data_IF_810353184534
#
_entry.id   IF_810353184534
#
_cell.length_a   1.000
_cell.length_b   1.000
_cell.length_c   1.000
_cell.angle_alpha   90.00
_cell.angle_beta   90.00
_cell.angle_gamma   90.00
#
_symmetry.space_group_name_H-M   'P 1'
#
loop_
_entity.id
_entity.type
_entity.pdbx_description
1 polymer ?
#
# COMPACT_ATOMS: atom_id res chain seq x y z
N UNK A 1 4.23 -55.53 -2.33
CA UNK A 1 4.95 -54.03 -2.49
C UNK A 1 4.11 -53.25 -3.35
N UNK A 2 3.17 -52.33 -3.26
CA UNK A 2 2.38 -51.73 -3.96
C UNK A 2 1.47 -50.58 -3.21
N UNK A 3 1.86 -49.51 -3.78
CA UNK A 3 1.99 -48.18 -3.23
C UNK A 3 0.29 -47.69 -3.21
N UNK A 4 -0.07 -47.13 -2.44
CA UNK A 4 -1.78 -46.85 -2.24
C UNK A 4 -1.65 -45.49 -3.07
N UNK A 5 -2.87 -45.70 -4.05
CA UNK A 5 -3.12 -44.46 -4.62
C UNK A 5 -4.62 -43.62 -3.51
N UNK A 6 -4.31 -42.55 -2.81
CA UNK A 6 -4.93 -41.62 -2.45
C UNK A 6 -5.08 -40.55 -3.27
N UNK A 7 -6.68 -41.31 -3.71
CA UNK A 7 -7.15 -39.38 -4.30
C UNK A 7 -7.63 -38.75 -3.30
N UNK A 8 -7.12 -37.46 -3.06
CA UNK A 8 -7.90 -36.61 -2.21
C UNK A 8 -8.72 -35.47 -3.46
N UNK A 9 -10.07 -36.30 -3.30
CA UNK A 9 -10.81 -35.32 -4.16
C UNK A 9 -11.14 -34.03 -3.25
N UNK A 10 -10.82 -33.05 -3.32
CA UNK A 10 -11.81 -31.77 -2.69
C UNK A 10 -12.51 -31.09 -3.95
N UNK A 11 -13.57 -31.27 -3.81
CA UNK A 11 -14.88 -30.97 -4.87
C UNK A 11 -14.84 -29.22 -3.43
N UNK A 12 -14.91 -28.32 -4.75
CA UNK A 12 -15.33 -27.24 -4.18
C UNK A 12 -16.53 -26.56 -5.02
N UNK A 13 -17.44 -26.46 -4.37
CA UNK A 13 -18.76 -26.12 -5.44
C UNK A 13 -18.42 -24.46 -5.80
N UNK A 14 -18.43 -24.36 -7.20
CA UNK A 14 -18.40 -23.36 -7.76
C UNK A 14 -19.74 -22.88 -7.95
N UNK A 15 -20.43 -21.60 -7.41
CA UNK A 15 -21.12 -20.41 -6.92
C UNK A 15 -21.41 -20.19 -8.24
N UNK A 16 -22.03 -19.89 -9.44
CA UNK A 16 -22.05 -18.52 -10.20
C UNK A 16 -23.18 -17.55 -9.88
N UNK A 17 -21.91 -16.29 -9.78
CA UNK A 17 -22.91 -14.75 -10.25
C UNK A 17 -22.82 -14.34 -11.33
N UNK A 18 -23.90 -14.25 -11.32
CA UNK A 18 -24.68 -13.73 -12.72
C UNK A 18 -24.65 -12.18 -12.73
N UNK A 19 -23.74 -11.47 -13.15
CA UNK A 19 -24.00 -10.21 -13.35
C UNK A 19 -25.13 -9.10 -13.88
N UNK A 20 -25.93 -8.91 -13.21
CA UNK A 20 -27.17 -7.69 -13.69
C UNK A 20 -26.44 -6.54 -14.14
N UNK A 21 -26.06 -6.36 -15.32
CA UNK A 21 -26.19 -4.83 -15.45
C UNK A 21 -27.28 -4.00 -15.43
N UNK A 22 -27.35 -2.87 -14.94
CA UNK A 22 -28.15 -1.93 -14.64
C UNK A 22 -27.81 -0.66 -15.32
N UNK A 23 -27.85 -0.27 -16.88
CA UNK A 23 -27.89 1.52 -16.80
C UNK A 23 -29.12 1.86 -15.83
N UNK A 24 -28.27 3.39 -15.46
CA UNK A 24 -29.56 4.64 -15.85
C UNK A 24 -28.62 5.62 -15.94
N UNK A 25 -29.48 6.24 -17.33
CA UNK A 25 -29.39 7.51 -18.02
C UNK A 25 -30.44 8.84 -16.82
N UNK A 26 -30.14 9.23 -16.51
CA UNK A 26 -31.13 11.29 -16.81
C UNK A 26 -30.64 12.33 -16.22
N UNK A 27 -29.84 13.22 -16.95
CA UNK A 27 -30.50 14.39 -17.58
C UNK A 27 -29.93 15.62 -16.64
N UNK A 28 -29.34 16.70 -17.32
CA UNK A 28 -29.64 18.32 -16.72
C UNK A 28 -30.07 18.53 -15.32
N UNK A 29 -29.79 19.84 -15.27
CA UNK A 29 -29.73 21.22 -15.37
C UNK A 29 -29.39 22.33 -14.59
N UNK A 30 -29.00 23.15 -15.71
CA UNK A 30 -29.13 24.21 -15.41
C UNK A 30 -27.96 25.60 -14.51
N UNK A 31 -27.17 26.22 -15.11
CA UNK A 31 -27.14 27.98 -14.57
C UNK A 31 -27.12 28.41 -13.39
N UNK A 32 -26.03 29.67 -12.88
CA UNK A 32 -26.51 30.52 -13.07
C UNK A 32 -24.91 31.46 -12.85
N UNK A 33 -24.99 32.77 -13.48
CA UNK A 33 -24.23 33.85 -13.94
C UNK A 33 -22.95 34.62 -13.26
N UNK A 34 -22.19 34.75 -13.50
CA UNK A 34 -20.77 36.26 -12.98
C UNK A 34 -20.58 36.63 -14.02
N UNK A 35 -20.76 38.27 -14.06
CA UNK A 35 -19.75 38.60 -14.78
C UNK A 35 -18.38 39.44 -14.51
N UNK A 36 -17.45 39.35 -15.10
CA UNK A 36 -16.57 40.37 -15.21
C UNK A 36 -15.81 41.16 -14.38
N UNK A 37 -14.25 40.84 -14.11
CA UNK A 37 -13.37 42.17 -13.28
C UNK A 37 -12.04 42.13 -13.79
N UNK A 38 -11.41 43.07 -14.07
CA UNK A 38 -10.40 44.45 -14.63
C UNK A 38 -9.41 43.66 -14.14
N UNK A 39 -7.89 43.29 -15.27
CA UNK A 39 -6.58 42.82 -15.11
C UNK A 39 -6.11 44.30 -14.10
N UNK A 40 -6.30 44.42 -12.88
CA UNK A 40 -5.38 45.09 -11.79
C UNK A 40 -3.77 44.12 -11.72
N UNK A 41 -2.38 45.56 -11.98
CA UNK A 41 -1.12 45.25 -11.98
C UNK A 41 -0.68 44.08 -11.36
N UNK A 42 -0.47 43.10 -11.22
CA UNK A 42 0.34 41.95 -10.51
C UNK A 42 1.64 42.59 -9.98
N UNK A 43 1.41 42.77 -8.87
CA UNK A 43 2.61 42.63 -7.89
C UNK A 43 3.34 41.52 -8.14
N UNK A 44 4.48 41.82 -8.50
CA UNK A 44 5.65 40.84 -8.82
C UNK A 44 5.62 40.21 -7.44
N UNK A 45 5.26 39.06 -7.22
CA UNK A 45 4.85 38.03 -6.39
C UNK A 45 6.39 37.52 -5.94
N UNK A 46 6.82 37.35 -4.79
CA UNK A 46 7.77 36.71 -4.12
C UNK A 46 7.71 35.35 -5.02
N UNK A 47 8.94 34.86 -5.17
CA UNK A 47 8.94 33.24 -5.64
C UNK A 47 9.00 32.44 -4.46
N UNK A 48 8.01 31.81 -4.38
CA UNK A 48 7.54 31.44 -3.10
C UNK A 48 8.64 30.13 -2.96
N UNK A 49 9.63 30.05 -2.00
CA UNK A 49 10.40 29.19 -1.91
C UNK A 49 10.07 27.70 -2.18
N UNK A 50 10.59 26.71 -2.38
CA UNK A 50 9.75 25.33 -2.41
C UNK A 50 10.19 24.88 -0.49
N UNK A 51 9.13 24.49 0.01
CA UNK A 51 9.17 24.56 1.33
C UNK A 51 10.41 23.45 1.83
N UNK A 52 11.04 23.61 2.54
CA UNK A 52 11.52 22.37 3.39
C UNK A 52 11.42 21.33 4.04
N UNK A 53 11.74 20.32 4.21
CA UNK A 53 11.64 19.42 4.98
C UNK A 53 11.28 19.61 6.35
N UNK A 54 12.05 20.71 6.86
CA UNK A 54 12.79 21.24 7.97
C UNK A 54 11.64 22.21 8.39
N UNK A 55 11.37 23.33 7.69
CA UNK A 55 9.83 24.37 7.32
C UNK A 55 8.70 23.35 7.42
N UNK A 56 8.57 22.40 6.65
CA UNK A 56 7.06 21.94 6.81
C UNK A 56 7.01 21.20 8.26
N UNK A 57 8.47 20.52 8.79
CA UNK A 57 7.86 19.96 10.06
C UNK A 57 8.02 21.09 11.06
N UNK A 58 8.56 22.20 11.40
CA UNK A 58 8.34 23.44 11.86
C UNK A 58 6.62 23.70 12.00
N UNK A 59 6.06 23.54 10.55
CA UNK A 59 4.64 23.80 10.71
C UNK A 59 3.92 23.34 11.13
N UNK A 60 4.14 22.17 10.81
CA UNK A 60 3.16 20.62 11.38
C UNK A 60 3.14 20.78 12.84
N UNK A 61 4.83 20.83 13.34
CA UNK A 61 4.44 20.86 14.97
C UNK A 61 3.71 21.89 15.10
N UNK A 62 3.77 23.38 15.25
CA UNK A 62 2.93 24.26 15.84
C UNK A 62 1.87 23.89 15.11
N UNK A 63 1.03 23.70 14.11
CA UNK A 63 -0.34 23.43 13.53
C UNK A 63 -1.04 21.74 15.05
N UNK A 64 -0.09 21.29 15.27
CA UNK A 64 -0.41 20.03 15.93
C UNK A 64 0.28 20.07 17.22
N UNK A 65 0.24 20.84 17.91
CA UNK A 65 1.44 20.92 19.49
C UNK A 65 0.77 19.96 20.30
N UNK A 66 0.08 18.75 19.81
CA UNK A 66 0.08 17.37 20.89
C UNK A 66 0.56 16.28 20.41
N UNK A 67 -0.08 15.08 21.11
CA UNK A 67 1.05 13.99 20.71
C UNK A 67 0.56 13.51 19.22
N UNK A 68 1.14 13.38 18.53
CA UNK A 68 1.26 12.66 17.41
C UNK A 68 0.41 11.33 16.90
N UNK A 69 1.14 10.45 18.20
CA UNK A 69 0.74 8.87 18.71
C UNK A 69 -0.21 8.85 19.27
N UNK A 70 -1.48 8.87 18.72
CA UNK A 70 -2.57 8.19 19.21
C UNK A 70 -2.87 6.98 19.34
N UNK A 71 -3.64 6.36 19.93
CA UNK A 71 -3.91 4.59 19.89
C UNK A 71 -4.27 4.63 18.15
N UNK A 72 -5.50 5.15 17.73
CA UNK A 72 -5.38 4.59 16.23
C UNK A 72 -5.12 5.56 15.08
N UNK A 73 -3.86 6.40 15.48
CA UNK A 73 -3.47 7.43 14.59
C UNK A 73 -4.05 8.32 14.04
N UNK A 74 -5.30 8.75 14.59
CA UNK A 74 -6.02 10.13 14.42
C UNK A 74 -5.40 11.22 14.30
N UNK A 75 -4.45 11.99 15.27
CA UNK A 75 -3.32 12.54 14.72
C UNK A 75 -2.54 12.98 13.47
N UNK A 76 -2.41 11.65 13.38
CA UNK A 76 -1.52 11.59 12.32
C UNK A 76 -2.20 11.60 11.06
N UNK A 77 -3.60 11.05 11.17
CA UNK A 77 -4.25 11.02 9.90
C UNK A 77 -5.04 12.58 9.38
N UNK A 78 -5.12 13.72 10.60
CA UNK A 78 -5.62 14.96 10.64
C UNK A 78 -4.17 16.11 10.01
N UNK A 79 -2.91 15.47 10.58
CA UNK A 79 -1.18 15.58 9.70
C UNK A 79 -1.67 15.74 8.19
N UNK A 80 -1.88 14.30 7.99
CA UNK A 80 -2.12 13.94 6.60
C UNK A 80 -2.52 14.46 5.48
N UNK A 81 -3.99 15.17 6.40
CA UNK A 81 -5.02 15.49 5.92
C UNK A 81 -4.88 17.13 5.77
N UNK A 82 -3.67 17.56 6.58
CA UNK A 82 -3.64 19.31 6.51
C UNK A 82 -3.14 19.70 5.37
N UNK A 83 -3.55 21.47 5.26
CA UNK A 83 -3.40 22.13 4.43
C UNK A 83 -1.63 22.26 3.96
N UNK A 84 -0.92 22.49 5.30
CA UNK A 84 0.50 22.36 5.13
C UNK A 84 1.31 21.21 4.66
N UNK A 85 0.49 20.31 4.79
CA UNK A 85 1.41 18.84 4.76
C UNK A 85 1.11 18.65 2.90
N UNK A 86 -0.40 18.70 2.57
CA UNK A 86 -1.01 18.45 1.53
C UNK A 86 -0.03 19.63 0.02
N UNK A 87 0.09 21.00 1.08
CA UNK A 87 1.04 21.67 -0.22
C UNK A 87 2.07 21.26 -0.38
N UNK A 88 3.07 20.54 1.01
CA UNK A 88 4.44 20.30 0.75
C UNK A 88 4.13 19.02 -0.52
N UNK A 89 3.25 18.34 -0.16
CA UNK A 89 3.15 17.24 -1.35
C UNK A 89 3.24 17.62 -2.89
N UNK A 90 2.39 18.30 -2.95
CA UNK A 90 2.20 19.37 -4.48
C UNK A 90 3.39 20.03 -4.67
N UNK A 91 4.06 20.59 -3.74
CA UNK A 91 5.90 21.24 -4.23
C UNK A 91 6.63 20.25 -4.69
N UNK A 92 6.42 19.25 -3.02
CA UNK A 92 7.94 18.59 -3.51
C UNK A 92 7.55 17.25 -4.72
N UNK A 93 6.00 16.98 -5.14
CA UNK A 93 6.00 16.23 -6.43
C UNK A 93 4.80 16.61 -7.55
N UNK A 94 5.49 17.47 -7.95
CA UNK A 94 4.55 18.27 -8.80
C UNK A 94 4.11 17.95 -10.18
N UNK A 95 5.22 16.67 -10.36
CA UNK A 95 4.38 15.81 -11.57
C UNK A 95 3.39 14.71 -11.40
N UNK A 96 3.19 14.71 -9.86
CA UNK A 96 2.01 13.69 -9.36
C UNK A 96 0.44 14.94 -9.48
N UNK A 97 0.80 15.41 -9.63
CA UNK A 97 -1.17 16.43 -9.87
C UNK A 97 -1.49 16.56 -10.78
N UNK A 98 -2.76 16.11 -10.51
CA UNK A 98 -3.58 16.87 -9.63
C UNK A 98 -4.19 15.50 -8.17
N UNK A 99 -3.89 15.79 -7.19
CA UNK A 99 -4.53 14.89 -6.14
C UNK A 99 -4.83 16.31 -4.82
N UNK A 100 -6.33 15.97 -3.67
CA UNK A 100 -6.57 16.78 -2.85
C UNK A 100 -6.07 15.83 -1.45
N UNK A 101 -5.46 14.60 -1.27
CA UNK A 101 -5.64 13.57 -0.29
C UNK A 101 -4.08 13.38 -0.67
N UNK A 102 -3.83 12.59 0.70
CA UNK A 102 -2.61 11.61 0.74
C UNK A 102 -3.60 10.50 -0.12
N UNK A 103 -4.40 9.59 0.36
CA UNK A 103 -4.57 8.60 -0.55
C UNK A 103 -4.75 9.01 -2.50
N UNK A 104 -5.10 10.08 -2.63
CA UNK A 104 -5.17 10.73 -4.18
C UNK A 104 -3.75 9.98 -4.20
N UNK A 105 -2.77 11.14 -3.74
CA UNK A 105 -1.20 11.33 -3.59
C UNK A 105 -0.54 9.78 -4.15
N UNK A 106 -1.46 8.60 -3.19
CA UNK A 106 -0.31 7.32 -3.57
C UNK A 106 -1.05 6.56 -4.66
N UNK A 107 -2.39 7.27 -5.17
CA UNK A 107 -3.16 6.30 -6.03
C UNK A 107 -2.34 6.93 -7.57
N UNK A 108 -2.07 8.31 -7.55
CA UNK A 108 -1.76 8.98 -8.74
C UNK A 108 0.14 8.54 -8.82
N UNK A 109 0.62 8.05 -7.68
CA UNK A 109 2.09 7.77 -7.89
C UNK A 109 2.59 7.22 -8.55
N UNK A 110 3.54 7.20 -9.31
CA UNK A 110 3.87 5.75 -9.74
C UNK A 110 4.70 5.31 -9.28
N UNK A 111 4.61 3.92 -9.31
CA UNK A 111 5.12 2.90 -8.33
C UNK A 111 6.76 2.76 -9.08
N UNK A 112 7.82 3.03 -7.87
CA UNK A 112 9.03 3.12 -7.92
C UNK A 112 9.56 1.67 -8.57
N UNK A 113 10.19 2.25 -9.80
CA UNK A 113 10.40 0.78 -10.61
C UNK A 113 11.69 -0.33 -10.05
N UNK A 114 12.83 0.47 -9.23
CA UNK A 114 13.88 0.43 -8.88
C UNK A 114 13.95 -0.65 -8.03
N UNK A 115 12.40 -0.91 -7.15
CA UNK A 115 12.01 -1.37 -5.85
C UNK A 115 11.67 -3.15 -6.48
N UNK A 116 11.05 -2.89 -7.82
CA UNK A 116 10.70 -3.91 -8.21
C UNK A 116 11.30 -4.84 -9.04
N UNK A 117 11.95 -3.95 -10.31
CA UNK A 117 12.73 -4.44 -11.33
C UNK A 117 13.55 -5.66 -10.62
N UNK A 118 14.27 -5.65 -10.13
CA UNK A 118 14.85 -6.61 -9.65
C UNK A 118 14.37 -8.22 -9.15
N UNK A 119 13.36 -7.97 -8.14
CA UNK A 119 12.64 -9.68 -8.18
C UNK A 119 12.12 -9.48 -9.77
N UNK A 120 11.65 -8.54 -10.50
CA UNK A 120 10.53 -9.08 -11.64
C UNK A 120 11.14 -9.39 -13.06
N UNK A 121 12.69 -9.00 -13.03
CA UNK A 121 13.92 -9.62 -13.81
C UNK A 121 14.40 -11.11 -14.01
N UNK A 122 14.02 -11.72 -12.11
CA UNK A 122 14.01 -13.28 -12.26
C UNK A 122 13.10 -14.12 -13.11
N UNK A 123 12.18 -13.46 -13.13
CA UNK A 123 10.95 -14.33 -14.32
C UNK A 123 10.52 -13.47 -15.21
N UNK A 124 11.00 -12.31 -15.84
CA UNK A 124 10.18 -11.09 -16.96
C UNK A 124 11.64 -10.84 -17.33
N UNK A 125 12.44 -11.22 -18.59
CA UNK A 125 13.21 -10.41 -19.01
C UNK A 125 13.35 -9.66 -19.38
N UNK A 126 12.40 -8.69 -19.40
CA UNK A 126 12.29 -7.14 -19.93
C UNK A 126 10.69 -7.04 -19.39
N UNK A 127 11.17 -6.40 -18.25
CA UNK A 127 9.63 -5.82 -17.34
C UNK A 127 9.43 -4.51 -18.02
N UNK A 128 7.93 -4.44 -18.25
CA UNK A 128 7.54 -3.28 -18.27
C UNK A 128 7.10 -2.62 -17.02
N UNK A 129 6.18 -1.09 -17.24
CA UNK A 129 5.79 -0.17 -16.48
C UNK A 129 4.52 -1.11 -15.90
N UNK A 130 3.87 -1.80 -16.85
CA UNK A 130 2.53 -2.26 -16.42
C UNK A 130 2.96 -3.58 -15.82
N UNK A 131 3.94 -4.20 -15.72
CA UNK A 131 4.70 -5.66 -14.65
C UNK A 131 4.83 -4.87 -13.32
N UNK A 132 5.51 -3.42 -13.43
CA UNK A 132 5.63 -3.17 -12.02
C UNK A 132 4.59 -2.28 -11.29
N UNK A 133 3.89 -2.04 -12.04
CA UNK A 133 2.13 -1.64 -11.41
C UNK A 133 1.51 -2.78 -10.97
N UNK A 134 1.26 -3.99 -11.79
CA UNK A 134 0.90 -5.38 -10.98
C UNK A 134 1.66 -6.07 -10.10
N UNK A 135 3.08 -5.67 -10.04
CA UNK A 135 3.57 -6.07 -8.66
C UNK A 135 2.95 -5.38 -7.46
N UNK A 136 3.31 -3.90 -7.92
CA UNK A 136 2.80 -3.26 -6.80
C UNK A 136 1.85 -3.24 -6.12
N UNK A 137 0.54 -2.99 -6.93
CA UNK A 137 -0.74 -3.95 -5.98
C UNK A 137 -0.72 -4.85 -5.34
N UNK A 138 -0.10 -6.22 -6.10
CA UNK A 138 0.07 -7.43 -5.23
C UNK A 138 0.97 -7.33 -3.88
N UNK A 139 2.21 -6.52 -4.09
CA UNK A 139 2.80 -5.79 -2.90
C UNK A 139 2.15 -5.54 -1.75
N UNK A 140 1.41 -4.51 -2.30
CA UNK A 140 1.03 -3.34 -1.46
C UNK A 140 -0.58 -4.48 -0.71
N UNK A 141 -1.28 -4.97 -1.68
CA UNK A 141 -2.16 -5.85 -0.89
C UNK A 141 -1.58 -7.25 -0.05
N UNK A 142 -0.66 -7.87 -0.50
CA UNK A 142 -0.11 -8.65 0.73
C UNK A 142 1.14 -8.09 2.00
N UNK A 143 0.93 -6.75 1.76
CA UNK A 143 1.65 -6.45 2.85
C UNK A 143 -0.01 -6.12 3.91
N UNK A 144 -1.00 -5.51 3.18
CA UNK A 144 -1.76 -5.09 4.19
C UNK A 144 -2.21 -6.38 4.58
N UNK A 145 -2.28 -7.97 4.06
CA UNK A 145 -2.75 -9.14 4.38
C UNK A 145 -2.06 -9.47 5.78
N UNK A 146 -0.66 -9.40 5.65
CA UNK A 146 0.20 -9.43 6.43
C UNK A 146 0.04 -8.74 8.07
N UNK A 147 -0.09 -6.83 7.81
CA UNK A 147 -0.75 -6.81 9.07
C UNK A 147 -2.05 -7.09 9.40
N UNK A 148 -2.89 -7.28 9.42
CA UNK A 148 -4.25 -8.04 9.62
C UNK A 148 -3.86 -9.34 9.62
N UNK A 149 -2.69 -10.23 10.03
CA UNK A 149 -2.22 -11.29 10.30
C UNK A 149 -1.74 -10.75 11.70
N UNK A 150 -0.84 -10.08 11.77
CA UNK A 150 -0.32 -9.27 12.74
C UNK A 150 -1.59 -9.30 13.46
N UNK A 151 -2.48 -8.29 13.20
CA UNK A 151 -3.21 -8.23 14.48
C UNK A 151 -4.66 -9.58 14.93
N UNK A 152 -4.34 -10.09 14.19
CA UNK A 152 -5.25 -11.35 14.35
C UNK A 152 -4.34 -12.32 15.31
N UNK A 153 -3.11 -12.52 15.42
CA UNK A 153 -2.18 -12.97 15.65
C UNK A 153 -1.88 -12.37 16.99
N UNK A 154 -2.31 -10.94 17.40
CA UNK A 154 -2.06 -10.02 18.50
C UNK A 154 -3.02 -10.55 19.21
N UNK A 155 -4.62 -10.32 18.86
CA UNK A 155 -5.97 -10.79 19.25
C UNK A 155 -6.10 -12.47 19.57
N UNK A 156 -5.34 -13.39 19.07
CA UNK A 156 -5.44 -14.98 19.04
C UNK A 156 -6.75 -15.54 18.52
N UNK A 157 -6.98 -14.68 17.35
CA UNK A 157 -8.13 -14.95 16.40
C UNK A 157 -8.07 -16.20 15.60
N UNK A 158 -8.04 -17.45 15.75
CA UNK A 158 -7.86 -18.59 14.83
C UNK A 158 -8.63 -18.55 13.63
N UNK A 159 -9.99 -18.08 13.76
CA UNK A 159 -10.85 -18.15 12.48
C UNK A 159 -10.08 -17.07 11.72
N UNK A 160 -10.01 -16.26 12.06
CA UNK A 160 -9.34 -14.97 11.44
C UNK A 160 -8.19 -15.70 10.52
N UNK A 161 -7.18 -16.30 10.96
CA UNK A 161 -5.95 -16.87 10.02
C UNK A 161 -6.55 -18.04 8.52
N UNK A 162 -7.64 -18.05 8.63
CA UNK A 162 -8.47 -19.36 7.71
C UNK A 162 -8.73 -18.19 6.95
N UNK A 163 -9.64 -16.98 7.02
CA UNK A 163 -10.53 -15.89 5.93
C UNK A 163 -9.11 -15.26 5.62
N UNK A 164 -7.35 -15.05 5.97
CA UNK A 164 -6.63 -14.27 4.92
C UNK A 164 -6.07 -15.58 4.21
N UNK A 165 -6.24 -16.53 4.13
CA UNK A 165 -5.46 -17.60 3.49
C UNK A 165 -6.65 -17.37 1.92
N UNK A 166 -7.72 -17.19 2.25
CA UNK A 166 -8.76 -17.17 1.05
C UNK A 166 -8.81 -15.73 0.57
N UNK A 167 -8.88 -14.82 1.05
CA UNK A 167 -8.40 -13.10 0.64
C UNK A 167 -7.03 -13.25 -0.29
N UNK A 168 -5.81 -14.33 0.10
CA UNK A 168 -4.39 -13.97 -0.99
C UNK A 168 -5.05 -14.72 -1.71
N UNK A 169 -5.78 -15.45 -2.05
CA UNK A 169 -6.14 -16.50 -3.48
C UNK A 169 -7.36 -15.48 -4.10
N UNK A 170 -8.01 -14.51 -3.52
CA UNK A 170 -9.01 -13.98 -4.28
C UNK A 170 -8.16 -12.79 -4.56
N UNK A 171 -6.89 -12.43 -4.37
CA UNK A 171 -6.13 -11.50 -4.82
C UNK A 171 -5.74 -11.59 -6.42
N UNK A 172 -4.63 -12.83 -6.40
CA UNK A 172 -4.64 -13.21 -7.60
C UNK A 172 -5.36 -13.87 -8.40
N UNK A 173 -6.96 -13.83 -7.97
CA UNK A 173 -7.71 -14.06 -9.41
C UNK A 173 -8.36 -12.67 -9.36
N UNK A 174 -8.48 -11.82 -9.22
CA UNK A 174 -8.68 -10.43 -9.44
C UNK A 174 -7.91 -9.78 -10.85
N UNK A 175 -8.69 -9.34 -11.53
CA UNK A 175 -8.17 -8.53 -12.63
C UNK A 175 -7.89 -7.15 -12.35
N UNK A 176 -6.61 -6.48 -12.52
CA UNK A 176 -6.41 -7.00 -13.60
C UNK A 176 -4.85 -8.19 -13.07
N UNK A 177 -4.91 -8.18 -12.26
CA UNK A 177 -3.81 -9.34 -12.22
C UNK A 177 -3.60 -10.54 -12.59
N UNK A 178 -4.81 -11.18 -12.08
CA UNK A 178 -5.31 -12.49 -12.99
C UNK A 178 -4.46 -12.71 -14.31
N UNK A 179 -5.25 -11.79 -15.31
CA UNK A 179 -4.80 -11.38 -16.34
C UNK A 179 -3.57 -11.45 -17.10
N UNK A 180 -2.53 -10.38 -16.30
CA UNK A 180 -1.57 -10.03 -16.28
C UNK A 180 -0.49 -11.10 -15.87
N UNK A 181 -0.88 -12.07 -14.35
CA UNK A 181 -0.29 -13.23 -14.73
C UNK A 181 -0.27 -14.35 -15.62
N UNK A 182 -1.65 -14.44 -16.40
CA UNK A 182 -1.65 -15.39 -17.36
C UNK A 182 -0.94 -14.80 -18.88
N UNK A 183 -0.96 -13.60 -18.91
CA UNK A 183 -0.13 -13.00 -19.63
C UNK A 183 1.30 -13.28 -19.99
N UNK A 184 2.02 -13.29 -18.83
CA UNK A 184 3.63 -12.80 -18.30
C UNK A 184 3.76 -14.06 -17.20
N UNK A 185 3.33 -15.08 -16.93
CA UNK A 185 3.87 -16.04 -16.60
C UNK A 185 3.35 -17.54 -17.06
N UNK A 186 2.64 -17.70 -18.43
CA UNK A 186 2.03 -18.50 -18.77
C UNK A 186 3.09 -20.00 -19.36
N UNK A 187 4.32 -19.12 -19.43
CA UNK A 187 5.49 -20.12 -19.93
C UNK A 187 6.23 -20.82 -18.82
N UNK A 188 5.64 -20.32 -17.33
CA UNK A 188 6.18 -20.79 -16.08
C UNK A 188 5.71 -21.90 -15.97
N UNK A 189 6.85 -23.29 -16.03
CA UNK A 189 6.16 -24.92 -15.18
C UNK A 189 6.06 -24.53 -14.23
N UNK A 190 5.00 -25.68 -13.59
CA UNK A 190 4.56 -25.52 -11.76
C UNK A 190 5.52 -24.60 -10.95
N UNK A 191 6.92 -25.85 -11.27
CA UNK A 191 8.31 -25.20 -10.05
C UNK A 191 8.68 -23.82 -10.28
N UNK A 192 8.39 -23.37 -10.92
CA UNK A 192 8.89 -22.05 -11.27
C UNK A 192 8.00 -21.01 -11.29
N UNK A 193 6.49 -21.11 -11.28
CA UNK A 193 5.43 -20.81 -10.51
C UNK A 193 5.45 -20.63 -9.37
N UNK A 194 5.58 -21.26 -8.56
CA UNK A 194 5.79 -21.62 -7.10
C UNK A 194 7.05 -20.81 -6.62
N UNK A 195 8.13 -21.25 -7.21
CA UNK A 195 9.10 -20.46 -7.18
C UNK A 195 8.80 -18.72 -7.07
N UNK A 196 8.35 -18.15 -8.22
CA UNK A 196 7.70 -16.68 -8.01
C UNK A 196 7.17 -16.50 -6.83
N UNK A 197 5.99 -17.35 -6.86
CA UNK A 197 5.19 -16.86 -5.31
C UNK A 197 5.91 -16.60 -4.15
N UNK A 198 7.04 -17.85 -3.95
CA UNK A 198 7.89 -18.24 -2.66
C UNK A 198 8.78 -17.08 -2.41
N UNK A 199 9.36 -16.41 -4.12
CA UNK A 199 10.32 -15.31 -3.53
C UNK A 199 9.10 -14.15 -3.80
N UNK A 200 8.52 -14.02 -4.18
CA UNK A 200 7.27 -12.62 -4.12
C UNK A 200 7.27 -12.22 -2.46
N UNK A 201 7.13 -13.38 -1.31
CA UNK A 201 6.64 -13.60 -0.07
C UNK A 201 7.82 -13.11 0.51
N UNK A 202 8.63 -13.62 -0.02
CA UNK A 202 10.28 -13.51 0.35
C UNK A 202 10.47 -11.75 0.63
N UNK A 203 10.10 -11.29 -0.89
CA UNK A 203 10.50 -10.13 -1.65
C UNK A 203 9.60 -8.97 -0.63
N UNK A 204 8.26 -9.45 -0.21
CA UNK A 204 7.13 -8.44 0.65
C UNK A 204 7.59 -8.47 2.17
N UNK A 205 8.03 -9.52 2.94
CA UNK A 205 8.77 -9.87 4.01
C UNK A 205 10.28 -9.01 4.35
N UNK A 206 11.16 -8.97 3.50
CA UNK A 206 12.02 -7.94 3.23
C UNK A 206 12.03 -6.42 3.18
N UNK A 207 11.17 -6.31 2.64
CA UNK A 207 10.28 -5.09 2.36
C UNK A 207 10.29 -4.55 3.33
N UNK A 208 9.06 -5.12 4.15
CA UNK A 208 8.11 -4.67 5.71
C UNK A 208 9.52 -4.50 6.50
N UNK A 209 10.79 -5.84 6.65
CA UNK A 209 11.54 -5.35 7.99
C UNK A 209 12.78 -4.04 7.25
N UNK A 210 12.55 -3.70 5.90
CA UNK A 210 13.20 -2.79 6.02
C UNK A 210 12.88 -1.68 6.43
N UNK A 211 11.51 -1.15 6.05
CA UNK A 211 10.41 -0.20 6.35
C UNK A 211 10.07 0.08 8.06
N UNK A 212 10.53 -1.22 8.44
CA UNK A 212 10.70 -0.95 10.19
C UNK A 212 11.40 -0.72 10.87
N UNK A 213 12.98 -0.95 10.07
CA UNK A 213 14.26 -0.32 10.63
C UNK A 213 14.43 0.56 10.48
N UNK A 214 14.01 1.37 8.93
CA UNK A 214 13.69 2.75 8.61
C UNK A 214 12.85 3.46 9.28
N UNK A 215 11.73 2.96 10.04
CA UNK A 215 10.82 4.19 11.13
C UNK A 215 11.66 3.56 12.11
N UNK A 216 12.32 2.59 12.74
CA UNK A 216 12.74 2.56 14.09
C UNK A 216 14.01 3.69 14.03
N UNK A 217 14.37 3.63 12.64
CA UNK A 217 16.03 4.53 12.85
C UNK A 217 15.23 6.35 12.70
N UNK A 218 14.31 6.50 12.83
CA UNK A 218 13.89 7.70 13.07
C UNK A 218 13.33 8.02 14.05
N UNK A 219 12.79 6.86 14.90
CA UNK A 219 12.40 6.84 16.04
C UNK A 219 13.61 6.86 17.15
N UNK A 220 14.86 6.33 16.76
CA UNK A 220 15.77 6.28 17.77
C UNK A 220 16.11 7.98 17.39
N UNK A 221 16.15 8.44 16.34
CA UNK A 221 16.82 10.14 16.01
C UNK A 221 15.91 10.79 17.04
N UNK A 222 14.43 10.89 16.37
CA UNK A 222 13.71 12.51 16.81
C UNK A 222 12.86 12.00 17.85
N UNK A 223 12.97 10.13 18.34
CA UNK A 223 11.38 10.45 19.04
C UNK A 223 10.57 9.82 18.80
N UNK A 224 9.68 9.15 18.82
CA UNK A 224 8.65 8.23 18.80
C UNK A 224 7.61 9.60 17.93
N UNK A 225 7.57 10.36 18.40
CA UNK A 225 6.08 11.14 18.45
C UNK A 225 6.96 12.38 17.11
N UNK A 226 7.71 12.86 17.09
CA UNK A 226 8.92 13.75 16.10
C UNK A 226 8.72 12.55 14.66
N UNK A 227 9.45 11.84 15.26
CA UNK A 227 9.59 10.67 14.14
C UNK A 227 8.58 10.17 13.14
N UNK A 228 7.33 10.45 13.78
CA UNK A 228 6.27 9.96 12.89
C UNK A 228 5.97 11.20 12.24
N UNK A 229 6.15 12.36 12.35
CA UNK A 229 6.02 13.78 11.47
C UNK A 229 7.13 13.95 10.37
N UNK A 230 8.35 13.40 11.09
CA UNK A 230 9.63 13.11 9.78
C UNK A 230 8.98 12.00 8.47
N UNK A 231 8.94 11.18 9.66
CA UNK A 231 8.11 9.94 8.99
C UNK A 231 7.47 10.33 7.27
N UNK A 232 6.21 10.64 7.44
CA UNK A 232 5.18 11.78 6.91
C UNK A 232 5.60 12.75 5.69
N UNK A 233 6.92 13.18 6.15
CA UNK A 233 7.54 14.26 5.33
C UNK A 233 8.45 13.75 4.60
N UNK A 234 9.04 12.92 5.18
CA UNK A 234 10.29 11.98 4.30
C UNK A 234 9.77 10.98 3.40
N UNK A 235 8.67 10.07 3.90
CA UNK A 235 8.78 8.95 3.22
C UNK A 235 7.11 9.29 3.29
N UNK A 236 6.18 9.86 2.68
CA UNK A 236 4.92 9.94 2.33
C UNK A 236 4.12 8.91 2.00
N UNK A 237 4.77 7.71 1.64
CA UNK A 237 4.08 6.36 0.46
C UNK A 237 4.18 5.61 1.81
N UNK A 238 5.23 5.47 2.32
CA UNK A 238 5.59 4.77 3.67
C UNK A 238 4.33 4.77 4.67
N UNK A 239 3.96 6.49 4.65
CA UNK A 239 3.72 7.07 5.95
C UNK A 239 2.00 6.13 5.35
N UNK A 240 1.39 6.41 4.05
CA UNK A 240 0.27 6.31 3.74
C UNK A 240 -0.20 4.57 4.13
N UNK A 241 1.27 3.77 3.51
CA UNK A 241 0.93 2.25 4.05
C UNK A 241 0.58 2.14 5.36
N UNK A 242 1.18 2.82 6.51
CA UNK A 242 1.37 2.40 8.10
C UNK A 242 0.04 2.61 8.01
N UNK A 243 -0.57 4.06 7.38
CA UNK A 243 -2.27 4.75 8.39
C UNK A 243 -3.07 3.37 7.48
N UNK A 244 -3.01 2.89 6.63
CA UNK A 244 -3.97 1.93 5.66
C UNK A 244 -4.02 0.28 6.23
N UNK A 245 -2.19 0.31 6.32
CA UNK A 245 -2.37 -1.53 7.36
C UNK A 245 -2.28 -1.20 8.56
N UNK A 246 -2.68 -0.16 9.73
CA UNK A 246 -2.50 -0.60 11.22
C UNK A 246 -3.62 0.38 11.63
N UNK A 247 -4.39 -0.33 12.08
CA UNK A 247 -5.34 0.52 12.93
C UNK A 247 -5.50 0.47 14.56
N UNK A 248 -3.94 -0.27 14.93
CA UNK A 248 -3.90 -0.37 16.40
C UNK A 248 -2.48 0.41 16.68
N UNK A 249 -2.07 1.13 17.20
CA UNK A 249 -0.77 1.51 17.50
C UNK A 249 0.44 0.76 18.08
N UNK A 250 -0.29 0.01 19.19
CA UNK A 250 0.51 -1.10 19.67
C UNK A 250 1.09 -2.62 18.77
N UNK A 251 0.33 -3.16 17.73
CA UNK A 251 0.68 -4.02 16.60
C UNK A 251 1.26 -3.48 15.73
N UNK A 252 1.02 -1.88 15.76
CA UNK A 252 2.31 -0.89 14.77
C UNK A 252 3.70 -1.00 15.14
N UNK A 253 3.80 -0.59 16.49
CA UNK A 253 4.84 -0.75 17.39
C UNK A 253 5.71 -2.20 17.54
N UNK A 254 4.79 -3.01 17.70
CA UNK A 254 5.55 -4.43 17.81
C UNK A 254 6.28 -5.17 16.35
N UNK A 255 5.28 -4.49 15.26
CA UNK A 255 5.44 -4.45 13.92
C UNK A 255 7.06 -3.97 13.65
N UNK A 256 6.93 -2.38 14.01
CA UNK A 256 8.63 -1.53 14.02
C UNK A 256 10.07 -2.40 14.74
N UNK A 257 9.12 -2.74 15.62
CA UNK A 257 9.96 -3.43 16.86
C UNK A 257 10.70 -4.96 16.09
N UNK A 258 9.85 -5.30 15.22
CA UNK A 258 10.10 -6.74 14.55
C UNK A 258 9.71 -7.62 14.84
N UNK A 259 8.75 -7.41 16.44
CA UNK A 259 8.55 -8.49 16.99
C UNK A 259 7.53 -10.03 16.22
N UNK A 260 7.13 -9.69 14.99
CA UNK A 260 6.58 -10.48 14.15
C UNK A 260 7.25 -11.37 12.82
N UNK A 261 8.54 -10.86 13.37
CA UNK A 261 9.27 -11.49 12.06
C UNK A 261 10.10 -12.45 12.74
N UNK A 262 9.93 -12.60 14.26
CA UNK A 262 11.34 -13.91 14.63
C UNK A 262 10.29 -15.42 15.25
N UNK A 263 8.57 -15.04 14.98
CA UNK A 263 8.22 -16.14 15.70
C UNK A 263 7.49 -17.05 14.48
N UNK A 264 7.52 -16.97 13.33
CA UNK A 264 6.57 -18.20 12.08
C UNK A 264 7.40 -17.41 10.72
N UNK A 265 7.67 -18.29 9.97
CA UNK A 265 7.41 -18.20 8.56
C UNK A 265 5.89 -17.99 8.29
N UNK A 266 5.75 -17.22 6.96
CA UNK A 266 4.43 -17.10 6.78
C UNK A 266 4.00 -18.37 6.30
N UNK A 267 3.01 -19.36 6.78
CA UNK A 267 2.18 -20.38 6.06
C UNK A 267 2.45 -20.61 4.55
N UNK A 268 3.79 -21.35 3.79
CA UNK A 268 3.83 -21.05 2.40
C UNK A 268 2.80 -21.57 1.71
N UNK A 269 1.67 -20.34 0.70
CA UNK A 269 1.17 -20.75 0.17
C UNK A 269 1.15 -22.11 -0.62
N UNK A 270 1.12 -23.09 -0.77
CA UNK A 270 0.21 -23.71 -1.29
C UNK A 270 -0.89 -24.16 -2.08
N UNK A 271 -0.95 -22.55 -3.06
CA UNK A 271 -2.55 -22.63 -3.58
C UNK A 271 -2.72 -23.21 -4.83
N UNK A 272 -3.81 -23.85 -4.98
CA UNK A 272 -4.23 -24.21 -6.19
C UNK A 272 -4.26 -23.25 -7.42
N UNK A 273 -3.26 -23.31 -8.42
CA UNK A 273 -2.66 -22.73 -9.09
C UNK A 273 -4.19 -22.67 -10.33
N UNK A 274 -5.21 -21.99 -10.38
CA UNK A 274 -5.90 -22.22 -11.47
C UNK A 274 -5.71 -22.74 -12.86
N UNK A 275 -6.08 -24.17 -13.31
CA UNK A 275 -5.83 -24.37 -14.66
C UNK A 275 -6.54 -23.89 -15.79
#
# INVERSE_FOLDING_TARGET
>A
MRMNSIIYLFAIPVFMVTHISGCTDTEELNQFIGNTAIAEETEVASVASKPTPEITFAKLRQEFPDEILDKDFNTLKKVTTSKNYLDFLVQTYPAVVPFETLDGFLHVAPPPPKKYEPFLKEFIATPTEKDVTNIHHMFLTYRHLNAEMHQITHEGDILGTANLIFKRVEVVQKDPIKTWMADRLADLDQKSLQKFFTDFENFVIETEKMDARQIQELFETYGKEEGLLWLAILEPALTGQVLNDFTDTEVFFKWVKGEFFLENPIIPLNLPIPQ
#
